data_IF_523472877747
#
_entry.id   IF_523472877747
#
_cell.length_a   1.000
_cell.length_b   1.000
_cell.length_c   1.000
_cell.angle_alpha   90.00
_cell.angle_beta   90.00
_cell.angle_gamma   90.00
#
_symmetry.space_group_name_H-M   'P 1'
#
loop_
_entity.id
_entity.type
_entity.pdbx_description
1 polymer ?
#
# COMPACT_ATOMS: atom_id res chain seq x y z
N UNK A 1 -9.72 -28.56 8.09
CA UNK A 1 -10.74 -27.48 7.43
C UNK A 1 -10.89 -27.68 6.33
N UNK A 2 -10.06 -28.85 5.40
CA UNK A 2 -10.20 -28.70 3.77
C UNK A 2 -10.17 -30.75 3.72
N UNK A 3 -11.25 -30.91 4.37
CA UNK A 3 -11.68 -32.12 4.59
C UNK A 3 -12.89 -32.81 3.76
N UNK A 4 -13.94 -31.79 3.73
CA UNK A 4 -15.51 -31.75 3.00
C UNK A 4 -16.13 -31.07 2.06
N UNK A 5 -15.19 -30.83 0.83
CA UNK A 5 -15.82 -30.34 -0.10
C UNK A 5 -15.65 -31.22 -1.19
N UNK A 6 -17.02 -31.56 -2.01
CA UNK A 6 -16.34 -32.13 -3.34
C UNK A 6 -15.81 -31.56 -4.49
N UNK A 7 -15.07 -31.79 -5.46
CA UNK A 7 -14.34 -31.63 -6.51
C UNK A 7 -14.80 -30.14 -7.40
N UNK A 8 -16.27 -30.96 -7.52
CA UNK A 8 -17.27 -29.79 -8.26
C UNK A 8 -17.26 -28.57 -7.50
N UNK A 9 -17.32 -28.45 -5.82
CA UNK A 9 -16.90 -26.93 -5.40
C UNK A 9 -15.65 -26.65 -5.51
N UNK A 10 -14.60 -27.34 -5.88
CA UNK A 10 -13.26 -26.38 -6.26
C UNK A 10 -13.62 -26.05 -7.69
N UNK A 11 -14.18 -26.85 -8.62
CA UNK A 11 -14.66 -26.78 -10.21
C UNK A 11 -15.55 -25.12 -10.39
N UNK A 12 -16.31 -25.12 -9.77
CA UNK A 12 -17.61 -24.04 -9.54
C UNK A 12 -16.62 -22.63 -9.04
N UNK A 13 -15.72 -22.70 -8.29
CA UNK A 13 -14.77 -21.14 -8.18
C UNK A 13 -13.68 -21.53 -9.19
N UNK A 14 -14.55 -20.81 -10.47
CA UNK A 14 -13.66 -20.11 -11.62
C UNK A 14 -13.52 -18.94 -10.41
N UNK A 15 -12.10 -18.87 -10.23
CA UNK A 15 -11.71 -17.36 -9.70
C UNK A 15 -12.06 -16.31 -11.47
N UNK A 16 -13.22 -15.83 -11.67
CA UNK A 16 -13.35 -15.02 -12.37
C UNK A 16 -11.73 -13.57 -12.56
N UNK A 17 -11.53 -13.72 -13.51
CA UNK A 17 -9.86 -12.82 -13.39
C UNK A 17 -10.04 -11.67 -13.56
N UNK A 18 -11.37 -11.18 -13.30
CA UNK A 18 -12.27 -10.09 -12.99
C UNK A 18 -13.11 -9.95 -12.57
N UNK A 19 -13.22 -9.35 -10.88
CA UNK A 19 -14.07 -8.98 -9.98
C UNK A 19 -14.72 -8.49 -10.33
N UNK A 20 -14.71 -7.05 -11.28
CA UNK A 20 -16.06 -5.99 -11.53
C UNK A 20 -16.89 -7.22 -12.14
N UNK A 21 -16.88 -7.84 -13.43
CA UNK A 21 -17.53 -8.83 -13.99
C UNK A 21 -17.93 -9.74 -13.09
N UNK A 22 -17.44 -10.32 -12.20
CA UNK A 22 -17.79 -10.94 -10.83
C UNK A 22 -19.16 -10.88 -10.42
N UNK A 23 -18.52 -9.27 -9.53
CA UNK A 23 -19.35 -8.69 -9.27
C UNK A 23 -20.86 -8.58 -9.73
N UNK A 24 -20.92 -8.24 -11.35
CA UNK A 24 -22.12 -7.98 -12.08
C UNK A 24 -23.24 -9.05 -12.67
N UNK A 25 -22.46 -10.01 -11.99
CA UNK A 25 -23.19 -11.28 -11.60
C UNK A 25 -24.12 -12.13 -11.07
N UNK A 26 -23.51 -11.12 -9.39
CA UNK A 26 -23.84 -11.03 -7.95
C UNK A 26 -25.00 -9.59 -8.06
N UNK A 27 -24.64 -8.63 -8.32
CA UNK A 27 -25.52 -7.42 -8.20
C UNK A 27 -26.22 -6.49 -9.05
N UNK A 28 -27.75 -6.27 -9.25
CA UNK A 28 -28.05 -5.41 -10.10
C UNK A 28 -28.34 -4.27 -9.75
N UNK A 29 -27.81 -3.76 -8.56
CA UNK A 29 -27.77 -2.46 -8.85
C UNK A 29 -25.44 -2.19 -8.75
N UNK A 30 -25.55 -1.26 -9.88
CA UNK A 30 -24.16 -0.59 -9.72
C UNK A 30 -23.76 0.18 -8.70
N UNK A 31 -24.24 0.65 -7.96
CA UNK A 31 -23.53 0.92 -6.27
C UNK A 31 -23.19 -0.11 -5.43
N UNK A 32 -23.75 -1.21 -5.25
CA UNK A 32 -23.39 -2.42 -4.89
C UNK A 32 -22.14 -3.47 -5.72
N UNK A 33 -21.98 -3.49 -6.75
CA UNK A 33 -20.71 -3.30 -7.33
C UNK A 33 -19.62 -2.64 -7.26
N UNK A 34 -19.90 -1.01 -7.48
CA UNK A 34 -18.98 -0.29 -6.66
C UNK A 34 -18.68 -0.49 -5.16
N UNK A 35 -19.26 -0.71 -3.87
CA UNK A 35 -19.01 -0.28 -2.67
C UNK A 35 -18.05 -2.44 -2.74
N UNK A 36 -18.14 -3.19 -3.40
CA UNK A 36 -17.70 -4.40 -3.33
C UNK A 36 -16.18 -4.45 -4.39
N UNK A 37 -16.40 -3.69 -5.18
CA UNK A 37 -15.29 -3.51 -5.93
C UNK A 37 -13.95 -2.55 -5.60
N UNK A 38 -14.33 -1.87 -4.60
CA UNK A 38 -13.24 -0.82 -3.84
C UNK A 38 -12.55 -2.22 -3.30
N UNK A 39 -12.81 -3.05 -2.83
CA UNK A 39 -11.57 -4.19 -2.16
C UNK A 39 -10.73 -4.38 -2.62
N UNK A 40 -10.87 -4.13 -4.97
CA UNK A 40 -9.62 -4.22 -5.11
C UNK A 40 -8.76 -3.03 -4.77
N UNK A 41 -9.20 -2.10 -3.65
CA UNK A 41 -7.92 -0.69 -3.47
C UNK A 41 -6.94 -1.11 -2.36
N UNK A 42 -7.34 -2.04 -1.92
CA UNK A 42 -6.63 -2.54 -0.33
C UNK A 42 -5.59 -3.15 -0.92
N UNK A 43 -5.29 -3.85 -2.27
CA UNK A 43 -4.05 -4.32 -2.56
C UNK A 43 -3.88 -3.26 -3.84
N UNK A 44 -4.19 -2.16 -4.09
CA UNK A 44 -3.79 -1.13 -4.84
C UNK A 44 -3.89 -1.49 -6.31
N UNK A 45 -5.49 -2.34 -6.88
CA UNK A 45 -5.33 -2.59 -7.96
C UNK A 45 -6.21 -2.50 -8.66
N UNK A 46 -6.87 -2.89 -9.83
CA UNK A 46 -8.21 -2.69 -10.45
C UNK A 46 -8.94 -3.80 -10.22
N UNK A 47 -10.50 -3.38 -9.78
CA UNK A 47 -11.24 -4.17 -10.08
C UNK A 47 -11.66 -5.34 -11.45
N UNK A 48 -11.51 -4.27 -12.41
CA UNK A 48 -11.27 -4.80 -13.59
C UNK A 48 -10.42 -5.50 -14.43
N UNK A 49 -9.37 -5.67 -13.25
CA UNK A 49 -8.36 -6.76 -13.63
C UNK A 49 -7.81 -7.96 -12.78
N UNK A 50 -8.12 -7.55 -11.15
CA UNK A 50 -7.99 -8.12 -10.29
C UNK A 50 -8.90 -9.73 -9.93
N UNK A 51 -8.54 -10.97 -9.00
CA UNK A 51 -9.54 -11.73 -9.37
C UNK A 51 -10.27 -11.80 -8.19
N UNK A 52 -11.37 -12.11 -8.50
CA UNK A 52 -12.58 -12.44 -7.71
C UNK A 52 -12.25 -12.87 -5.83
N UNK A 53 -11.37 -13.28 -5.70
CA UNK A 53 -10.92 -14.28 -4.50
C UNK A 53 -10.79 -13.04 -3.75
N UNK A 54 -10.28 -11.99 -4.30
CA UNK A 54 -9.92 -10.56 -3.21
C UNK A 54 -11.65 -10.48 -2.29
N UNK A 55 -12.49 -10.91 -2.83
CA UNK A 55 -13.52 -11.04 -2.03
C UNK A 55 -13.76 -11.60 -0.56
N UNK A 56 -12.31 -12.42 -0.22
CA UNK A 56 -11.90 -12.77 0.70
C UNK A 56 -11.47 -11.48 1.82
N UNK A 57 -11.17 -10.46 1.25
CA UNK A 57 -11.31 -8.92 2.38
C UNK A 57 -12.51 -8.50 2.65
N UNK A 58 -12.94 -8.49 2.07
CA UNK A 58 -14.78 -8.33 2.42
C UNK A 58 -14.92 -9.27 3.55
N UNK A 59 -14.87 -10.33 3.38
CA UNK A 59 -14.76 -11.08 4.58
C UNK A 59 -14.56 -10.96 5.98
N UNK A 60 -13.02 -10.88 5.86
CA UNK A 60 -12.28 -10.42 6.86
C UNK A 60 -12.79 -9.21 7.71
N UNK A 61 -13.16 -8.51 6.66
CA UNK A 61 -13.66 -7.08 7.10
C UNK A 61 -15.31 -7.24 7.95
N UNK A 62 -15.63 -8.02 7.96
CA UNK A 62 -16.95 -8.47 8.39
C UNK A 62 -16.44 -8.80 10.11
N UNK A 63 -15.20 -9.90 10.06
CA UNK A 63 -14.36 -10.14 11.75
C UNK A 63 -14.53 -8.95 12.91
N UNK A 64 -14.41 -7.85 11.98
CA UNK A 64 -13.85 -6.19 12.82
C UNK A 64 -13.36 -5.35 12.22
N UNK A 65 -13.85 -3.94 12.66
CA UNK A 65 -12.40 -2.89 12.40
C UNK A 65 -12.22 -2.57 13.70
N UNK A 66 -11.15 -2.53 14.07
CA UNK A 66 -10.25 -2.20 15.09
C UNK A 66 -9.53 -1.23 15.06
N UNK A 67 -9.70 0.21 15.91
CA UNK A 67 -8.83 1.26 16.15
C UNK A 67 -7.66 1.34 17.27
N UNK A 68 -6.51 1.57 17.23
CA UNK A 68 -5.39 2.03 17.75
C UNK A 68 -5.79 2.72 18.48
N UNK A 69 -5.52 2.95 20.29
CA UNK A 69 -5.46 4.23 20.66
C UNK A 69 -4.31 4.57 20.46
N UNK A 70 -4.33 6.06 20.31
CA UNK A 70 -3.48 7.19 19.70
C UNK A 70 -3.00 7.13 18.67
N UNK A 71 -3.29 5.63 17.69
CA UNK A 71 -4.03 5.65 16.07
C UNK A 71 -2.66 4.90 15.42
N UNK A 72 -2.83 4.26 14.45
CA UNK A 72 -2.08 3.68 14.12
C UNK A 72 -0.12 4.09 13.60
N UNK A 73 0.00 4.75 14.26
CA UNK A 73 1.59 4.77 14.64
C UNK A 73 2.06 4.44 15.71
N UNK A 74 0.96 4.38 17.00
CA UNK A 74 1.48 3.78 17.96
C UNK A 74 1.70 2.32 17.23
N UNK A 75 1.45 1.34 16.57
CA UNK A 75 1.52 0.04 16.14
C UNK A 75 3.31 -0.16 16.02
N UNK A 76 3.14 1.01 15.18
CA UNK A 76 4.79 0.90 14.97
C UNK A 76 5.63 1.12 15.65
N UNK A 77 5.67 3.00 16.97
CA UNK A 77 6.50 2.87 17.58
C UNK A 77 6.41 1.24 18.84
N UNK A 78 5.54 1.10 19.13
CA UNK A 78 5.50 -0.23 20.09
C UNK A 78 6.50 -1.53 19.62
N UNK A 79 6.33 -1.91 18.10
CA UNK A 79 7.23 -2.72 17.64
C UNK A 79 8.53 -2.09 17.63
N UNK A 80 8.94 -0.91 17.75
CA UNK A 80 10.33 -0.48 18.08
C UNK A 80 11.05 -0.44 19.34
N UNK A 81 9.58 -0.12 20.27
CA UNK A 81 10.20 0.15 21.62
C UNK A 81 10.38 -1.51 21.93
N UNK A 82 9.78 -2.77 21.46
CA UNK A 82 9.90 -3.61 22.33
C UNK A 82 11.08 -4.03 21.38
N UNK A 83 11.52 -3.84 19.79
CA UNK A 83 12.91 -4.53 19.33
C UNK A 83 14.48 -3.88 20.05
N UNK A 84 13.89 -3.13 20.41
CA UNK A 84 15.18 -2.31 21.53
C UNK A 84 15.09 -2.87 22.91
N UNK A 85 14.34 -3.42 23.59
CA UNK A 85 14.13 -3.71 24.84
C UNK A 85 14.77 -5.38 24.50
N UNK A 86 14.69 -5.88 23.50
CA UNK A 86 15.14 -7.35 22.90
C UNK A 86 16.64 -7.04 22.33
N UNK A 87 17.14 -5.91 22.65
CA UNK A 87 18.55 -6.02 22.29
C UNK A 87 19.01 -5.54 20.76
N UNK A 88 17.74 -4.82 20.08
CA UNK A 88 18.21 -4.18 18.47
C UNK A 88 18.39 -3.10 18.59
N UNK A 89 19.59 -2.61 17.80
CA UNK A 89 20.03 -1.53 17.83
C UNK A 89 19.54 -0.80 16.49
N UNK A 90 18.68 0.64 16.95
CA UNK A 90 17.85 1.33 15.94
C UNK A 90 18.77 2.51 15.36
N UNK A 91 19.03 2.82 14.18
CA UNK A 91 19.82 3.40 13.56
C UNK A 91 18.75 4.36 12.68
N UNK A 92 18.92 5.62 13.08
CA UNK A 92 17.93 6.53 12.02
C UNK A 92 18.17 7.68 11.38
N UNK A 93 17.66 7.99 10.65
CA UNK A 93 18.34 9.24 9.45
C UNK A 93 19.73 8.50 9.04
N UNK A 94 19.66 7.11 9.01
CA UNK A 94 20.93 6.37 8.42
C UNK A 94 20.63 5.28 7.28
N UNK A 95 21.10 6.42 6.13
CA UNK A 95 20.39 5.84 4.57
C UNK A 95 21.45 4.56 4.19
N UNK A 96 20.91 3.61 3.92
CA UNK A 96 22.28 2.52 3.20
C UNK A 96 21.97 2.78 1.73
N UNK A 97 23.32 3.17 1.32
CA UNK A 97 23.63 3.27 -0.13
C UNK A 97 23.91 2.12 -0.95
N UNK A 98 24.20 0.65 0.01
CA UNK A 98 24.72 -0.37 -0.72
C UNK A 98 24.71 -1.57 -0.43
N UNK A 99 24.57 -2.62 -0.40
CA UNK A 99 24.67 -3.89 -0.35
C UNK A 99 26.01 -4.25 -0.70
N UNK A 100 26.57 -4.68 0.32
CA UNK A 100 28.33 -5.12 0.19
C UNK A 100 28.16 -6.48 -0.32
N UNK A 101 28.36 -6.50 -1.63
CA UNK A 101 28.82 -8.58 -1.60
C UNK A 101 30.48 -8.80 -1.95
N UNK A 102 30.52 -10.17 -1.38
CA UNK A 102 31.76 -10.85 -1.46
C UNK A 102 31.42 -12.26 -1.67
N UNK A 103 32.48 -12.79 -3.02
CA UNK A 103 32.09 -13.86 -3.05
C UNK A 103 30.92 -14.45 -3.86
N UNK A 104 30.12 -13.43 -4.12
CA UNK A 104 28.42 -13.95 -4.44
C UNK A 104 27.13 -13.96 -2.90
N UNK A 105 27.99 -13.53 -1.72
CA UNK A 105 27.57 -13.36 -0.64
C UNK A 105 27.43 -11.67 -0.05
N UNK A 106 25.82 -12.03 0.69
CA UNK A 106 26.21 -10.50 1.08
C UNK A 106 27.19 -10.57 2.19
N UNK A 107 27.83 -9.40 2.48
CA UNK A 107 28.28 -9.44 3.78
C UNK A 107 28.22 -8.27 4.76
N UNK A 108 27.27 -7.52 4.78
CA UNK A 108 27.30 -5.93 4.48
C UNK A 108 26.39 -5.00 4.09
N UNK A 109 26.43 -3.81 4.53
CA UNK A 109 25.82 -3.06 4.05
C UNK A 109 26.93 -1.61 4.04
N UNK A 110 26.86 -0.68 3.41
CA UNK A 110 27.35 1.00 3.04
C UNK A 110 26.20 1.67 3.32
N UNK A 111 26.60 2.99 3.70
CA UNK A 111 26.09 3.98 4.23
C UNK A 111 26.17 4.96 3.48
N UNK A 112 25.64 6.26 3.20
CA UNK A 112 25.90 7.76 2.68
C UNK A 112 27.11 8.09 3.05
N UNK A 113 27.20 7.98 4.14
CA UNK A 113 28.50 8.90 4.47
C UNK A 113 29.94 8.07 4.21
N UNK A 114 29.73 6.55 3.47
CA UNK A 114 30.52 5.61 3.10
C UNK A 114 31.07 4.77 3.93
N UNK A 115 30.85 5.27 5.59
CA UNK A 115 30.81 4.00 6.16
C UNK A 115 30.23 2.62 6.11
N UNK A 116 30.87 1.41 6.31
CA UNK A 116 30.95 0.12 6.05
C UNK A 116 30.56 -0.61 7.51
N UNK A 117 29.33 -1.33 7.28
CA UNK A 117 28.68 -2.06 8.16
C UNK A 117 28.49 -3.52 8.30
N UNK A 118 29.31 -4.66 8.77
CA UNK A 118 29.48 -5.97 8.36
C UNK A 118 28.45 -6.65 8.88
N UNK A 119 27.95 -7.65 8.00
CA UNK A 119 26.75 -8.54 8.95
C UNK A 119 27.00 -10.31 8.19
N UNK A 120 26.55 -11.12 9.14
CA UNK A 120 26.74 -12.32 8.84
C UNK A 120 25.10 -12.93 7.49
N UNK A 121 24.61 -11.77 7.47
CA UNK A 121 23.02 -11.94 6.91
C UNK A 121 22.37 -10.39 6.88
N UNK A 122 21.95 -10.42 5.95
CA UNK A 122 21.46 -8.88 5.51
C UNK A 122 19.55 -9.10 5.26
N UNK A 123 18.93 -8.75 5.90
CA UNK A 123 17.42 -8.47 5.48
C UNK A 123 16.99 -6.99 5.12
N UNK A 124 16.51 -6.83 3.79
CA UNK A 124 15.72 -5.96 3.21
C UNK A 124 14.37 -5.74 3.04
N UNK A 125 14.04 -4.64 4.18
CA UNK A 125 12.59 -4.55 4.10
C UNK A 125 12.46 -3.18 3.40
N UNK A 126 12.52 -3.31 2.06
CA UNK A 126 12.36 -1.87 1.24
C UNK A 126 11.39 -2.57 -0.21
N UNK A 127 11.27 -1.76 -0.89
CA UNK A 127 10.81 -2.19 -2.41
C UNK A 127 11.90 -2.45 -2.89
N UNK A 128 11.57 -3.88 -3.25
CA UNK A 128 12.96 -4.73 -4.17
C UNK A 128 12.78 -4.18 -5.46
N UNK A 129 11.74 -3.72 -6.08
CA UNK A 129 12.52 -2.73 -7.30
C UNK A 129 13.97 -2.13 -6.88
N UNK A 130 14.43 -1.15 -5.63
CA UNK A 130 15.28 -0.19 -5.41
C UNK A 130 16.92 -1.74 -5.33
N UNK A 131 16.44 -2.64 -4.96
CA UNK A 131 17.62 -3.98 -5.41
C UNK A 131 17.68 -4.02 -6.87
N UNK A 132 16.52 -4.20 -7.57
CA UNK A 132 16.34 -4.86 -9.06
C UNK A 132 17.07 -3.65 -9.78
N UNK A 133 17.44 -2.16 -9.33
CA UNK A 133 17.74 -1.30 -10.29
C UNK A 133 19.21 -0.10 -10.02
N UNK A 134 19.75 -1.26 -9.31
CA UNK A 134 21.30 -1.21 -8.82
C UNK A 134 20.93 0.21 -7.58
N UNK A 135 19.88 1.04 -7.09
CA UNK A 135 19.78 2.20 -6.14
C UNK A 135 20.47 1.28 -4.64
N UNK A 136 20.79 -0.20 -4.80
CA UNK A 136 21.69 -0.64 -3.47
C UNK A 136 23.06 -1.64 -3.88
N UNK A 137 23.74 -0.90 -4.96
CA UNK A 137 24.69 -1.17 -5.67
C UNK A 137 24.53 -2.24 -7.11
N UNK A 138 25.00 -2.18 -7.71
CA UNK A 138 25.48 -2.81 -8.74
C UNK A 138 25.22 -4.68 -8.97
N UNK A 139 26.55 -4.82 -7.82
CA UNK A 139 26.42 -5.88 -7.41
C UNK A 139 25.33 -6.65 -6.93
N UNK A 140 24.34 -6.09 -5.85
CA UNK A 140 22.83 -6.85 -5.53
C UNK A 140 22.32 -6.84 -6.47
N UNK A 141 22.29 -5.87 -7.62
CA UNK A 141 21.07 -6.11 -8.81
C UNK A 141 19.94 -7.23 -9.08
N UNK A 142 20.96 -8.37 -9.37
CA UNK A 142 20.62 -9.46 -9.73
C UNK A 142 19.92 -10.24 -8.61
N UNK A 143 19.71 -9.98 -7.31
CA UNK A 143 19.77 -10.23 -6.23
C UNK A 143 18.09 -10.64 -6.45
N UNK A 144 17.42 -10.15 -7.18
CA UNK A 144 15.68 -10.18 -7.72
C UNK A 144 15.02 -10.12 -8.85
N UNK A 145 14.20 -10.28 -9.23
CA UNK A 145 13.77 -9.93 -10.41
C UNK A 145 13.33 -8.55 -11.20
N UNK A 146 13.82 -7.56 -11.82
CA UNK A 146 13.53 -6.33 -12.58
C UNK A 146 11.75 -6.31 -12.63
N UNK A 147 11.09 -5.54 -12.37
CA UNK A 147 9.60 -5.48 -12.58
C UNK A 147 8.93 -3.87 -13.18
N UNK A 148 8.61 -4.52 -14.22
CA UNK A 148 8.05 -3.56 -15.28
C UNK A 148 7.08 -2.32 -14.39
N UNK A 149 7.76 -1.09 -14.72
CA UNK A 149 6.52 -0.22 -13.96
C UNK A 149 5.42 -0.16 -14.07
N UNK A 150 4.40 -0.75 -15.40
CA UNK A 150 3.36 -1.17 -15.54
C UNK A 150 2.61 -2.02 -14.46
N UNK A 151 3.62 -2.46 -13.99
CA UNK A 151 2.98 -3.52 -12.44
C UNK A 151 2.82 -3.09 -11.12
N UNK A 152 3.35 -1.78 -11.37
CA UNK A 152 3.22 -1.02 -10.11
C UNK A 152 1.83 -0.91 -9.82
N UNK A 153 1.17 -1.14 -8.00
CA UNK A 153 -0.18 -0.68 -7.64
C UNK A 153 -0.16 0.79 -7.61
N UNK A 154 -1.32 1.12 -7.05
CA UNK A 154 -2.16 2.27 -7.43
C UNK A 154 -0.65 2.81 -5.95
N UNK A 155 -0.59 3.86 -6.58
CA UNK A 155 -0.29 5.14 -5.65
C UNK A 155 -1.62 6.20 -4.65
N UNK A 156 -1.37 6.89 -4.40
CA UNK A 156 -2.53 7.95 -3.73
C UNK A 156 -1.58 9.42 -3.16
N UNK A 157 -2.81 10.67 -3.20
CA UNK A 157 -2.67 11.98 -2.88
C UNK A 157 -3.72 11.64 -1.68
N UNK A 158 -2.83 12.44 -0.80
CA UNK A 158 -3.55 12.13 0.46
C UNK A 158 -3.55 13.82 1.19
N UNK A 159 -4.46 13.97 1.99
CA UNK A 159 -4.24 15.23 2.64
C UNK A 159 -4.50 14.96 4.35
N UNK A 160 -4.12 15.52 5.29
CA UNK A 160 -4.07 15.87 6.52
C UNK A 160 -4.83 16.64 6.77
N UNK A 161 -5.88 17.29 7.14
CA UNK A 161 -7.00 18.14 7.33
C UNK A 161 -6.95 18.31 9.01
N UNK A 162 -7.09 19.97 9.26
CA UNK A 162 -7.63 19.79 10.38
C UNK A 162 -8.65 20.73 10.40
N UNK A 163 -10.04 20.88 10.63
CA UNK A 163 -11.54 21.47 10.31
C UNK A 163 -12.23 21.16 10.80
N UNK A 164 -13.58 21.35 9.88
CA UNK A 164 -15.29 20.89 10.61
C UNK A 164 -15.36 20.30 9.56
N UNK A 165 -16.41 19.24 9.43
CA UNK A 165 -17.05 19.04 8.82
C UNK A 165 -18.64 19.27 8.62
N UNK A 166 -19.36 19.35 7.61
CA UNK A 166 -20.52 19.94 7.69
C UNK A 166 -21.66 18.89 6.54
N UNK A 167 -22.75 19.16 6.63
CA UNK A 167 -24.08 18.14 5.71
C UNK A 167 -24.75 17.36 6.35
N UNK A 168 -23.77 16.12 6.52
CA UNK A 168 -24.80 14.98 7.54
C UNK A 168 -23.08 14.34 8.34
N UNK A 169 -23.63 13.09 9.23
CA UNK A 169 -22.57 12.31 10.36
C UNK A 169 -21.70 12.21 9.78
N UNK A 170 -20.39 12.32 10.16
CA UNK A 170 -19.65 11.13 8.93
C UNK A 170 -19.26 9.90 10.35
N UNK A 171 -19.03 8.68 9.81
CA UNK A 171 -18.45 7.18 10.18
C UNK A 171 -16.82 7.58 10.54
N UNK A 172 -16.32 6.62 11.08
CA UNK A 172 -14.58 7.01 11.13
C UNK A 172 -14.16 6.55 9.55
N UNK A 173 -14.76 5.89 9.00
CA UNK A 173 -14.58 5.83 7.99
C UNK A 173 -15.12 5.16 6.94
N UNK A 174 -15.23 6.97 5.68
CA UNK A 174 -16.44 7.06 4.69
C UNK A 174 -16.22 7.40 2.99
N UNK A 175 -16.68 6.25 1.67
CA UNK A 175 -16.21 6.29 1.05
C UNK A 175 -17.17 6.97 -0.38
N UNK A 176 -16.67 8.33 -0.66
CA UNK A 176 -17.30 8.87 -1.52
C UNK A 176 -16.92 8.64 -3.09
N UNK A 177 -18.37 7.82 -3.44
CA UNK A 177 -18.10 7.16 -5.13
C UNK A 177 -18.82 8.14 -5.89
N UNK A 178 -17.45 8.17 -8.01
CA UNK A 178 -18.06 8.89 -8.60
C UNK A 178 -18.95 7.61 -9.18
N UNK A 179 -19.78 8.15 -10.26
CA UNK A 179 -20.93 7.63 -10.90
C UNK A 179 -20.00 6.55 -12.01
N UNK A 180 -19.10 6.83 -13.07
CA UNK A 180 -18.16 5.86 -13.47
C UNK A 180 -17.00 5.21 -12.89
N UNK A 181 -17.00 4.23 -12.16
CA UNK A 181 -16.28 3.51 -11.46
C UNK A 181 -15.26 2.71 -12.17
N UNK A 182 -15.37 2.09 -13.43
CA UNK A 182 -14.35 1.85 -14.45
C UNK A 182 -13.35 2.61 -15.22
N UNK A 183 -14.23 3.68 -15.29
CA UNK A 183 -13.20 5.21 -15.59
C UNK A 183 -11.80 5.52 -15.16
N UNK A 184 -12.11 5.58 -13.73
CA UNK A 184 -10.91 5.86 -12.58
C UNK A 184 -10.05 5.01 -12.87
N UNK A 185 -10.29 3.64 -12.83
CA UNK A 185 -9.28 3.32 -13.11
C UNK A 185 -8.30 2.71 -14.28
N UNK A 186 -9.32 2.73 -14.91
CA UNK A 186 -8.60 3.07 -16.42
C UNK A 186 -7.62 4.46 -16.74
N UNK A 187 -7.87 5.29 -16.06
CA UNK A 187 -7.16 6.64 -15.85
C UNK A 187 -5.87 6.48 -15.37
N UNK A 188 -5.68 5.80 -13.88
CA UNK A 188 -5.32 5.12 -13.17
C UNK A 188 -4.07 4.50 -13.93
N UNK A 189 -4.40 3.62 -14.67
CA UNK A 189 -3.86 2.39 -14.99
C UNK A 189 -3.42 1.73 -16.40
N UNK A 190 -4.47 2.53 -17.07
CA UNK A 190 -4.15 2.88 -18.55
C UNK A 190 -3.47 4.13 -19.09
N UNK A 191 -3.51 5.12 -18.49
CA UNK A 191 -3.43 6.41 -19.10
C UNK A 191 -2.51 7.36 -18.19
N UNK A 192 -2.19 6.34 -17.33
CA UNK A 192 -1.03 6.96 -16.16
C UNK A 192 -1.47 8.51 -15.23
N UNK A 193 -2.98 9.05 -15.24
CA UNK A 193 -3.66 9.96 -14.85
C UNK A 193 -4.39 9.92 -13.29
N UNK A 194 -4.68 11.26 -13.04
CA UNK A 194 -5.33 11.42 -11.95
C UNK A 194 -7.09 11.60 -12.59
N UNK A 195 -7.57 10.81 -11.71
CA UNK A 195 -9.33 11.24 -12.52
C UNK A 195 -9.38 12.62 -11.96
N UNK A 196 -10.22 13.40 -12.85
CA UNK A 196 -10.78 14.61 -12.65
C UNK A 196 -11.83 14.47 -11.59
N UNK A 197 -12.71 13.31 -11.47
CA UNK A 197 -13.52 13.33 -10.25
C UNK A 197 -13.02 11.65 -9.89
N UNK A 198 -12.75 11.88 -8.90
CA UNK A 198 -12.01 11.02 -7.82
C UNK A 198 -12.96 10.20 -7.24
N UNK A 199 -12.54 8.91 -6.73
CA UNK A 199 -13.49 8.29 -5.73
C UNK A 199 -12.46 9.07 -4.01
N UNK A 200 -13.44 9.07 -3.11
CA UNK A 200 -12.85 10.15 -2.17
C UNK A 200 -12.81 9.09 -0.98
N UNK A 201 -11.69 8.31 -0.15
CA UNK A 201 -11.87 8.17 1.04
C UNK A 201 -11.77 9.12 2.28
N UNK A 202 -12.50 9.62 2.98
CA UNK A 202 -12.48 10.34 3.98
C UNK A 202 -12.13 9.68 5.39
N UNK A 203 -10.84 9.44 5.92
CA UNK A 203 -11.15 8.71 7.50
C UNK A 203 -11.27 9.94 8.44
N UNK A 204 -12.40 10.21 9.43
CA UNK A 204 -12.45 11.18 10.20
C UNK A 204 -12.44 10.85 11.94
N UNK A 205 -11.18 10.68 12.05
CA UNK A 205 -10.03 10.42 12.96
C UNK A 205 -10.59 10.34 14.50
N UNK A 206 -11.13 11.64 14.18
CA UNK A 206 -11.81 12.35 15.88
C UNK A 206 -13.51 11.46 16.11
N UNK A 207 -13.69 10.62 15.12
CA UNK A 207 -15.17 9.77 15.52
C UNK A 207 -14.75 8.22 15.60
N UNK A 208 -15.55 7.94 16.36
CA UNK A 208 -15.90 6.85 17.36
C UNK A 208 -15.58 6.41 18.28
N UNK A 209 -15.71 5.32 19.33
CA UNK A 209 -15.50 5.35 20.58
C UNK A 209 -15.00 5.92 21.48
N UNK A 210 -13.32 6.59 20.45
CA UNK A 210 -12.86 7.43 22.11
C UNK A 210 -12.23 8.60 21.04
N UNK A 211 -13.47 9.28 20.30
CA UNK A 211 -13.02 10.22 19.66
C UNK A 211 -13.85 11.62 20.61
N UNK A 212 -12.77 12.67 19.95
CA UNK A 212 -13.41 14.00 20.94
C UNK A 212 -13.66 14.92 19.69
N UNK A 213 -14.86 15.31 19.47
CA UNK A 213 -15.78 16.29 18.51
C UNK A 213 -15.30 17.77 19.29
N UNK A 214 -15.28 18.30 20.07
CA UNK A 214 -14.90 19.63 20.82
C UNK A 214 -14.42 20.68 20.31
N UNK A 215 -13.41 20.24 19.27
CA UNK A 215 -12.26 21.33 18.25
C UNK A 215 -12.15 20.67 16.59
N UNK A 216 -11.74 21.53 16.19
CA UNK A 216 -11.36 21.49 14.56
C UNK A 216 -11.20 19.33 14.74
N UNK A 217 -11.47 19.07 13.70
CA UNK A 217 -11.17 17.44 13.85
C UNK A 217 -10.59 17.26 13.13
N UNK A 218 -9.72 15.67 12.87
CA UNK A 218 -8.29 15.62 12.11
C UNK A 218 -9.40 14.29 11.16
N UNK A 219 -8.76 15.12 10.15
CA UNK A 219 -9.53 14.14 8.72
C UNK A 219 -7.95 13.68 8.24
N UNK A 220 -8.51 12.41 7.26
CA UNK A 220 -7.46 11.76 6.44
C UNK A 220 -7.89 11.92 5.14
N UNK A 221 -7.64 13.12 3.78
CA UNK A 221 -8.58 12.50 2.93
C UNK A 221 -7.87 12.15 1.74
N UNK A 222 -8.16 10.73 1.15
CA UNK A 222 -7.39 10.03 0.09
C UNK A 222 -7.96 10.28 -1.17
N UNK A 223 -7.41 10.37 -2.12
CA UNK A 223 -7.76 9.64 -3.85
C UNK A 223 -6.99 9.31 -4.64
N UNK A 224 -6.71 7.68 -5.30
CA UNK A 224 -6.38 6.65 -5.63
C UNK A 224 -5.48 7.49 -6.89
N UNK A 225 -4.11 7.04 -7.37
CA UNK A 225 -3.33 7.93 -8.23
C UNK A 225 -1.89 7.02 -8.76
N UNK A 226 -1.90 6.60 -10.01
CA UNK A 226 -0.67 6.13 -11.05
C UNK A 226 0.66 6.55 -9.71
N UNK A 227 1.40 4.88 -9.91
CA UNK A 227 2.35 5.60 -8.81
C UNK A 227 3.67 5.64 -10.29
N UNK A 228 4.08 7.20 -10.10
CA UNK A 228 5.01 7.74 -11.17
C UNK A 228 5.86 8.89 -10.70
N UNK A 229 5.60 8.34 -9.22
CA UNK A 229 6.82 9.90 -8.53
C UNK A 229 8.13 9.58 -8.63
N UNK A 230 8.88 8.70 -9.34
CA UNK A 230 10.24 8.76 -9.66
C UNK A 230 10.48 9.13 -11.42
N UNK A 231 9.29 9.49 -11.79
CA UNK A 231 9.37 10.44 -13.53
C UNK A 231 8.41 11.69 -13.20
N UNK A 232 7.44 11.80 -12.59
CA UNK A 232 7.16 13.18 -12.58
C UNK A 232 7.30 13.74 -11.21
N UNK A 233 7.06 14.97 -11.17
CA UNK A 233 7.04 15.90 -9.90
C UNK A 233 5.43 16.38 -10.16
N UNK A 234 4.98 17.17 -8.74
CA UNK A 234 3.40 17.53 -8.91
C UNK A 234 3.79 18.71 -7.94
N UNK A 235 3.55 20.07 -8.91
CA UNK A 235 3.27 21.59 -8.44
C UNK A 235 2.25 21.73 -7.48
N UNK A 236 2.82 22.76 -6.26
CA UNK A 236 1.41 23.06 -5.70
C UNK A 236 -0.08 23.22 -6.22
N UNK A 237 -0.12 24.44 -7.46
CA UNK A 237 -1.37 24.29 -8.08
C UNK A 237 -1.55 22.79 -8.59
N UNK A 238 -0.90 22.23 -9.04
CA UNK A 238 -1.74 20.67 -9.92
C UNK A 238 -1.94 20.20 -8.37
N UNK A 239 -1.30 19.77 -7.43
CA UNK A 239 -1.81 19.77 -5.86
C UNK A 239 -2.97 19.90 -5.34
N UNK A 240 -3.46 21.21 -5.41
CA UNK A 240 -4.98 22.26 -4.88
C UNK A 240 -5.72 21.52 -6.09
N UNK A 241 -5.45 21.77 -7.37
CA UNK A 241 -6.55 21.32 -8.33
C UNK A 241 -6.81 19.98 -7.89
N UNK A 242 -6.77 19.12 -7.63
CA UNK A 242 -6.56 17.26 -7.57
C UNK A 242 -7.26 17.35 -6.18
N UNK A 243 -7.01 18.26 -5.05
CA UNK A 243 -7.69 18.38 -3.83
C UNK A 243 -9.12 19.03 -4.19
N UNK A 244 -9.22 20.48 -5.15
CA UNK A 244 -10.16 20.94 -5.04
C UNK A 244 -11.56 20.12 -5.99
N UNK A 245 -11.07 19.30 -6.72
CA UNK A 245 -12.05 18.05 -7.42
C UNK A 245 -11.63 16.87 -6.81
N UNK A 246 -11.45 16.32 -5.69
CA UNK A 246 -11.59 15.88 -4.67
C UNK A 246 -12.97 16.35 -3.06
N UNK A 247 -12.59 17.63 -3.45
CA UNK A 247 -13.56 18.22 -2.53
C UNK A 247 -15.08 18.66 -3.08
N UNK A 248 -15.13 18.94 -4.32
CA UNK A 248 -16.01 18.95 -5.07
C UNK A 248 -16.62 17.78 -5.36
N UNK A 249 -16.48 16.58 -5.21
CA UNK A 249 -16.95 15.08 -5.40
C UNK A 249 -17.71 15.11 -3.64
N UNK A 250 -16.82 15.58 -2.66
CA UNK A 250 -17.56 15.35 -1.09
C UNK A 250 -18.91 16.52 -1.29
N UNK A 251 -18.92 17.44 -1.87
CA UNK A 251 -19.84 18.75 -2.07
C UNK A 251 -21.30 17.73 -2.45
N UNK A 252 -20.81 17.22 -3.24
CA UNK A 252 -21.83 16.73 -4.28
C UNK A 252 -22.58 16.12 -3.41
N UNK A 253 -21.95 15.07 -2.93
CA UNK A 253 -22.56 14.23 -2.05
C UNK A 253 -23.11 14.55 -1.08
N UNK A 254 -23.02 16.02 -0.97
CA UNK A 254 -23.44 16.80 0.66
C UNK A 254 -22.63 16.73 1.57
N UNK A 255 -21.83 16.48 1.53
CA UNK A 255 -20.61 16.35 2.34
C UNK A 255 -19.76 17.72 2.22
N UNK A 256 -19.56 19.02 3.31
CA UNK A 256 -18.36 20.15 3.44
C UNK A 256 -17.50 20.03 4.58
N UNK A 257 -16.47 20.13 3.73
CA UNK A 257 -15.07 20.49 4.82
C UNK A 257 -14.45 21.73 4.58
N UNK A 258 -14.85 22.47 5.96
CA UNK A 258 -14.13 23.36 5.99
C UNK A 258 -12.81 23.64 7.24
N UNK A 259 -11.80 23.99 6.22
CA UNK A 259 -10.52 24.15 6.71
C UNK A 259 -9.60 25.45 6.18
N UNK A 260 -8.14 26.13 7.05
CA UNK A 260 -7.36 26.76 6.23
C UNK A 260 -6.20 25.79 5.74
N UNK A 261 -5.73 27.05 4.85
CA UNK A 261 -4.71 25.97 3.73
C UNK A 261 -3.31 25.78 5.09
N UNK A 262 -3.18 26.48 5.76
CA UNK A 262 -2.13 25.72 6.66
C UNK A 262 -2.69 24.88 7.49
N UNK A 263 -3.88 24.04 7.61
CA UNK A 263 -4.35 23.56 8.30
C UNK A 263 -4.32 21.86 7.50
N UNK A 264 -3.67 21.93 6.58
CA UNK A 264 -3.92 21.03 5.18
C UNK A 264 -2.61 20.45 4.73
N UNK A 265 -1.92 19.54 5.16
CA UNK A 265 -0.62 19.00 4.74
C UNK A 265 -0.89 17.72 3.77
N UNK A 266 -0.28 18.06 2.41
CA UNK A 266 -0.66 17.07 0.90
C UNK A 266 0.50 15.98 1.17
N UNK A 267 0.40 14.69 0.29
CA UNK A 267 1.74 14.07 0.87
C UNK A 267 0.90 13.75 -0.78
N UNK A 268 2.19 13.70 -1.90
CA UNK A 268 1.72 13.21 -3.13
C UNK A 268 2.49 11.68 -3.45
N UNK A 269 2.03 11.53 -4.56
CA UNK A 269 2.89 10.08 -5.57
C UNK A 269 4.89 10.15 -5.20
N UNK A 270 5.79 11.52 -5.37
CA UNK A 270 6.73 11.54 -5.48
C UNK A 270 7.29 11.99 -3.69
N UNK A 271 6.69 12.55 -3.13
CA UNK A 271 6.57 12.02 -1.42
C UNK A 271 7.02 10.77 -1.13
N UNK A 272 5.75 9.80 -1.75
CA UNK A 272 5.75 8.30 -1.14
C UNK A 272 6.84 7.66 -2.33
N UNK A 273 7.48 7.83 -3.32
CA UNK A 273 8.56 7.55 -3.67
C UNK A 273 10.06 8.05 -3.23
N UNK A 274 9.96 8.69 -2.13
CA UNK A 274 11.34 9.86 -1.28
C UNK A 274 11.54 8.56 -0.28
N UNK A 275 10.28 8.49 0.26
CA UNK A 275 10.26 7.78 1.40
C UNK A 275 10.56 6.13 1.57
N UNK A 276 9.82 5.49 -0.13
CA UNK A 276 10.28 4.37 -0.33
C UNK A 276 10.83 4.37 -1.08
N UNK A 277 12.01 4.58 -1.54
CA UNK A 277 13.01 4.31 -2.93
C UNK A 277 12.21 2.97 -3.50
N UNK A 278 13.01 2.92 -5.33
CA UNK A 278 12.40 1.92 -5.57
C UNK A 278 11.04 1.75 -5.99
N UNK A 279 9.97 2.40 -5.25
CA UNK A 279 8.83 1.89 -5.76
C UNK A 279 7.38 2.96 -6.82
N UNK A 280 8.19 3.71 -6.84
CA UNK A 280 7.76 4.95 -7.90
C UNK A 280 6.71 6.04 -6.90
N UNK A 281 6.50 5.60 -5.59
CA UNK A 281 5.42 5.95 -5.17
C UNK A 281 4.25 4.79 -5.33
N UNK A 282 4.48 3.94 -5.29
CA UNK A 282 3.00 2.84 -5.14
C UNK A 282 3.38 2.39 -3.65
N UNK A 283 2.01 2.32 -3.53
CA UNK A 283 1.66 1.86 -1.65
C UNK A 283 1.61 0.31 -1.53
N UNK A 284 1.57 0.00 -2.28
CA UNK A 284 1.16 -1.65 -2.10
C UNK A 284 2.14 -2.75 -3.53
N UNK A 285 3.13 -2.08 -3.75
CA UNK A 285 3.87 -2.90 -4.94
C UNK A 285 3.90 -2.87 -5.79
N UNK A 286 3.38 -4.22 -5.90
CA UNK A 286 2.97 -5.07 -7.61
C UNK A 286 1.62 -4.88 -7.64
N UNK A 287 0.96 -4.28 -8.75
CA UNK A 287 -0.76 -4.48 -8.56
C UNK A 287 -1.14 -5.67 -8.85
N UNK A 288 -1.72 -7.02 -8.35
CA UNK A 288 -2.60 -8.18 -8.42
C UNK A 288 -3.50 -8.09 -9.57
N UNK A 289 -2.61 -7.82 -10.80
CA UNK A 289 -3.47 -8.44 -12.01
C UNK A 289 -3.50 -9.40 -12.61
N UNK A 290 -4.43 -10.46 -12.86
CA UNK A 290 -4.43 -11.11 -13.12
C UNK A 290 -4.33 -12.50 -12.23
N UNK A 291 -5.04 -13.90 -12.67
CA UNK A 291 -5.07 -14.93 -12.01
C UNK A 291 -3.66 -15.20 -11.00
N UNK A 292 -2.70 -14.83 -11.79
CA UNK A 292 -1.30 -15.46 -10.94
C UNK A 292 -0.19 -14.17 -10.53
N UNK A 293 -0.59 -13.34 -10.42
CA UNK A 293 0.10 -11.93 -9.89
C UNK A 293 0.43 -12.01 -8.83
N UNK A 294 -0.14 -12.86 -7.47
CA UNK A 294 0.20 -13.44 -6.31
C UNK A 294 1.53 -14.23 -6.26
N UNK A 295 1.33 -14.86 -7.45
CA UNK A 295 2.79 -15.83 -7.29
C UNK A 295 4.43 -15.22 -8.01
N UNK A 296 4.13 -14.02 -8.60
CA UNK A 296 5.03 -13.30 -9.04
C UNK A 296 5.89 -12.54 -8.15
N UNK A 297 5.39 -12.32 -6.91
CA UNK A 297 6.01 -11.55 -6.04
C UNK A 297 7.53 -12.64 -5.37
N UNK A 298 8.48 -11.36 -5.34
CA UNK A 298 9.92 -12.31 -4.41
C UNK A 298 9.15 -13.21 -3.31
N UNK A 299 10.18 -14.20 -2.89
CA UNK A 299 9.95 -14.73 -1.99
C UNK A 299 10.97 -14.53 -0.64
N UNK A 300 10.88 -14.78 0.72
CA UNK A 300 12.00 -13.82 1.43
C UNK A 300 13.05 -15.00 1.44
N UNK A 301 13.58 -15.37 -0.17
CA UNK A 301 14.74 -15.79 0.34
C UNK A 301 15.66 -14.87 -1.24
N UNK A 302 16.31 -14.49 -1.20
CA UNK A 302 17.11 -14.00 -2.46
C UNK A 302 17.69 -14.51 -3.54
N UNK A 303 17.79 -14.05 -4.56
CA UNK A 303 19.19 -14.69 -5.52
C UNK A 303 20.63 -14.46 -4.93
N UNK A 304 20.53 -13.66 -3.78
CA UNK A 304 22.04 -13.54 -3.55
C UNK A 304 21.92 -14.30 -2.34
N UNK A 305 23.13 -15.02 -2.40
CA UNK A 305 23.16 -15.76 -0.78
C UNK A 305 23.39 -14.40 0.37
N UNK A 306 22.96 -14.74 1.52
CA UNK A 306 22.78 -13.92 2.68
C UNK A 306 21.99 -12.79 2.55
N UNK A 307 21.72 -12.45 1.67
CA UNK A 307 20.49 -11.47 1.77
C UNK A 307 18.91 -11.65 1.90
N UNK A 308 18.30 -11.54 2.49
CA UNK A 308 16.99 -12.18 2.41
C UNK A 308 15.91 -10.90 2.22
N UNK A 309 14.79 -11.43 1.94
CA UNK A 309 13.73 -10.36 1.49
C UNK A 309 12.29 -10.30 2.82
N UNK A 310 11.68 -8.94 3.19
CA UNK A 310 10.69 -8.96 3.67
C UNK A 310 9.66 -7.53 3.11
N UNK A 311 8.88 -7.59 3.20
CA UNK A 311 7.92 -6.45 3.33
C UNK A 311 7.06 -6.30 2.09
N UNK A 312 6.23 -5.25 2.20
CA UNK A 312 5.26 -5.15 1.26
C UNK A 312 5.07 -5.40 -0.36
N UNK A 313 6.21 -5.59 -1.29
CA UNK A 313 6.46 -5.66 -2.48
C UNK A 313 7.04 -7.37 -2.41
N UNK A 314 7.01 -8.11 -1.51
CA UNK A 314 7.54 -9.10 -0.91
C UNK A 314 6.56 -10.36 -0.64
N UNK A 315 6.70 -11.41 -1.09
CA UNK A 315 5.44 -12.52 -0.84
C UNK A 315 5.11 -12.54 0.90
N UNK A 316 3.68 -12.45 1.37
CA UNK A 316 3.07 -12.62 0.71
C UNK A 316 2.12 -11.67 -0.27
N UNK A 317 2.13 -10.15 0.54
CA UNK A 317 2.12 -9.27 0.13
C UNK A 317 1.79 -7.75 0.95
N UNK A 318 0.90 -7.10 0.27
CA UNK A 318 1.04 -5.94 0.85
C UNK A 318 0.02 -5.90 1.75
N UNK A 319 0.23 -4.67 2.85
CA UNK A 319 -0.65 -4.38 3.87
C UNK A 319 -0.19 -4.70 5.33
N UNK A 320 -0.54 -4.48 6.58
CA UNK A 320 0.26 -4.32 7.89
C UNK A 320 0.04 -5.74 8.13
N UNK A 321 -0.95 -7.31 7.70
CA UNK A 321 -0.92 -8.29 8.30
C UNK A 321 0.05 -8.73 7.52
N UNK A 322 0.49 -8.97 6.38
CA UNK A 322 0.87 -9.52 4.96
C UNK A 322 2.34 -9.16 5.49
N UNK A 323 2.78 -7.65 5.64
CA UNK A 323 3.85 -7.53 5.98
C UNK A 323 4.62 -7.59 7.11
N UNK A 324 3.88 -8.14 7.82
CA UNK A 324 3.80 -8.57 9.16
C UNK A 324 4.35 -10.16 8.80
N UNK A 325 3.88 -10.79 8.64
CA UNK A 325 3.82 -11.76 7.84
C UNK A 325 5.35 -12.39 7.23
N UNK A 326 5.16 -11.20 6.55
CA UNK A 326 6.25 -11.78 5.38
C UNK A 326 7.81 -11.39 5.97
N UNK A 327 7.87 -10.05 7.61
CA UNK A 327 8.86 -10.33 7.98
C UNK A 327 9.25 -11.24 8.86
N UNK A 328 7.90 -12.02 9.72
CA UNK A 328 8.38 -13.76 10.42
C UNK A 328 9.18 -14.30 9.19
N UNK A 329 8.29 -14.80 8.04
CA UNK A 329 9.09 -15.44 7.10
C UNK A 329 10.75 -14.99 6.51
N UNK A 330 11.01 -13.97 6.44
CA UNK A 330 12.23 -13.62 6.57
C UNK A 330 13.24 -13.83 7.74
N UNK A 331 12.55 -13.74 8.81
CA UNK A 331 13.51 -14.56 10.07
C UNK A 331 13.55 -15.74 10.30
N UNK A 332 12.19 -16.66 9.65
CA UNK A 332 12.65 -18.45 9.27
C UNK A 332 13.64 -18.92 8.34
N UNK A 333 13.74 -18.04 7.39
CA UNK A 333 14.63 -18.52 6.18
C UNK A 333 16.13 -18.17 6.44
N UNK A 334 15.85 -17.02 7.11
CA UNK A 334 17.14 -16.42 7.34
C UNK A 334 17.93 -17.69 8.14
N UNK A 335 16.97 -18.24 9.94
CA UNK A 335 17.09 -18.96 10.71
C UNK A 335 17.43 -20.21 9.84
N UNK A 336 17.28 -20.79 9.20
CA UNK A 336 16.58 -22.24 8.55
C UNK A 336 18.42 -22.38 7.82
N UNK A 337 19.14 -21.22 7.44
CA UNK A 337 19.97 -21.13 6.34
C UNK A 337 21.49 -20.49 6.80
N UNK A 338 21.46 -20.30 8.66
CA UNK A 338 22.38 -20.08 9.05
C UNK A 338 23.08 -21.40 10.49
N UNK A 339 21.24 -21.75 11.15
CA UNK A 339 21.13 -23.35 11.86
C UNK A 339 21.61 -24.67 11.25
#
# INVERSE_FOLDING_TARGET
>A
VLREHPLSSLLATRPSPDLWRALGGFFSDERLQQLFGRYATYVGSSPLSTPATLMLIAHVELDGVWLVDGGMHRLARTMADLGQQLGVDLHLNTHVSEVLVKNRKAVGVRLDDGTALTADAVVFNGDTQAIATGQLGESASSAVTLRPNRQRALSAFTWCIKGQASGFDLDHHNVFFESNYPSEFNTIFETRQVPSKPTVYVCAQDRGPAGNRNKAERFLMLVNAPANGDNRTWSTDEVNHIRDNALAVLDRCGLTLSFRDEECVATTPTDWHSRFPGSGGSLYGSASHGLWSSFTRSGARSRLKGLYLSGGSVHPGPGVPMATLSGRLAARTLLSDII
#
